data_IF_711019870627
#
_entry.id   IF_711019870627
#
_cell.length_a   1.000
_cell.length_b   1.000
_cell.length_c   1.000
_cell.angle_alpha   90.00
_cell.angle_beta   90.00
_cell.angle_gamma   90.00
#
_symmetry.space_group_name_H-M   'P 1'
#
loop_
_entity.id
_entity.type
_entity.pdbx_description
1 polymer ?
#
# COMPACT_ATOMS: atom_id res chain seq x y z
N UNK A 1 -1.17 22.20 -2.52
CA UNK A 1 0.09 21.10 -2.59
C UNK A 1 0.33 20.09 -1.39
N UNK A 2 0.31 20.63 0.22
CA UNK A 2 0.29 19.30 1.32
C UNK A 2 -0.66 18.56 0.84
N UNK A 3 -1.79 18.69 0.84
CA UNK A 3 -2.97 17.53 0.88
C UNK A 3 -2.42 16.67 -0.51
N UNK A 4 -2.38 17.07 -1.26
CA UNK A 4 -1.88 16.45 -2.55
C UNK A 4 -0.88 15.14 -2.30
N UNK A 5 0.38 15.66 -1.94
CA UNK A 5 1.63 15.29 -1.24
C UNK A 5 1.31 13.72 -0.30
N UNK A 6 0.36 14.27 0.30
CA UNK A 6 -0.08 13.08 1.45
C UNK A 6 -1.00 11.98 0.75
N UNK A 7 -2.02 12.40 -0.38
CA UNK A 7 -2.65 11.70 -1.21
C UNK A 7 -2.16 10.73 -1.73
N UNK A 8 -0.48 11.48 -2.68
CA UNK A 8 0.37 10.28 -2.90
C UNK A 8 0.63 9.21 -2.05
N UNK A 9 1.52 9.55 -0.71
CA UNK A 9 1.95 8.72 0.18
C UNK A 9 0.91 7.82 0.70
N UNK A 10 -1.11 8.19 1.17
CA UNK A 10 -2.25 7.32 1.12
C UNK A 10 -2.20 6.51 0.19
N UNK A 11 -2.30 6.92 -1.15
CA UNK A 11 -2.33 5.98 -2.10
C UNK A 11 -1.02 4.75 -2.07
N UNK A 12 -0.34 5.03 -1.99
CA UNK A 12 1.25 4.12 -2.15
C UNK A 12 0.34 2.93 -0.86
N UNK A 13 0.36 3.82 0.38
CA UNK A 13 -0.08 3.35 1.85
C UNK A 13 -1.18 1.89 1.67
N UNK A 14 -2.33 2.15 0.95
CA UNK A 14 -3.41 1.68 0.85
C UNK A 14 -2.48 0.14 -0.23
N UNK A 15 -2.23 0.69 -1.66
CA UNK A 15 -1.45 -0.20 -2.71
C UNK A 15 -0.89 -1.35 -1.85
N UNK A 16 0.16 -0.93 -0.89
CA UNK A 16 1.20 -1.98 -0.69
C UNK A 16 0.58 -3.14 0.28
N UNK A 17 -0.31 -2.56 0.90
CA UNK A 17 -1.11 -3.45 1.97
C UNK A 17 -2.32 -3.89 1.08
N UNK A 18 -2.45 -3.64 -0.05
CA UNK A 18 -3.99 -4.00 -0.47
C UNK A 18 -5.19 -4.00 0.14
N UNK A 19 -5.36 -2.53 0.77
CA UNK A 19 -6.18 -1.71 1.54
C UNK A 19 -7.38 -1.15 0.24
N UNK A 20 -8.53 -1.60 0.22
CA UNK A 20 -9.59 -1.76 -0.81
C UNK A 20 -10.47 -0.59 -0.39
N UNK A 21 -11.14 0.21 -1.13
CA UNK A 21 -11.90 1.04 -1.22
C UNK A 21 -11.90 2.35 -0.10
N UNK A 22 -11.16 2.79 -0.18
CA UNK A 22 -10.18 4.03 -0.23
C UNK A 22 -11.31 5.30 -0.43
N UNK A 23 -12.55 5.62 -0.84
CA UNK A 23 -13.52 6.48 -1.21
C UNK A 23 -13.58 7.44 0.17
N UNK A 24 -13.41 8.24 -0.38
CA UNK A 24 -13.33 10.34 0.19
C UNK A 24 -14.54 9.69 2.11
N UNK A 25 -15.32 8.61 1.53
CA UNK A 25 -16.19 8.52 3.13
C UNK A 25 -15.44 7.34 3.96
N UNK A 26 -14.33 7.09 3.18
CA UNK A 26 -14.00 6.05 4.18
C UNK A 26 -12.12 6.14 4.94
N UNK A 27 -12.06 7.42 4.81
CA UNK A 27 -10.61 7.92 5.32
C UNK A 27 -11.37 9.21 6.01
N UNK A 28 -10.16 9.78 6.97
CA UNK A 28 -10.20 11.10 7.13
C UNK A 28 -9.23 11.81 7.09
N UNK A 29 -9.25 13.44 7.17
CA UNK A 29 -7.90 14.08 7.00
C UNK A 29 -7.81 14.57 8.62
N UNK A 30 -6.27 14.35 8.93
CA UNK A 30 -5.74 14.49 10.59
C UNK A 30 -5.43 15.89 9.92
N UNK A 31 -5.45 17.06 10.53
CA UNK A 31 -4.67 17.98 10.33
C UNK A 31 -4.13 18.98 11.38
N UNK A 32 -2.97 18.58 11.86
CA UNK A 32 -2.10 19.41 12.66
C UNK A 32 -1.37 20.86 12.36
N UNK A 33 -1.36 21.73 13.37
CA UNK A 33 -0.80 22.71 13.69
C UNK A 33 0.63 22.39 13.62
N UNK A 34 1.79 23.13 12.17
CA UNK A 34 3.10 23.36 12.63
C UNK A 34 3.64 24.72 12.16
N UNK A 35 5.14 24.63 12.61
CA UNK A 35 5.37 26.07 12.44
C UNK A 35 5.52 26.30 10.95
N UNK A 36 5.64 25.70 10.11
CA UNK A 36 5.63 26.25 8.94
C UNK A 36 3.88 25.74 8.54
N UNK A 37 2.84 25.38 9.25
CA UNK A 37 1.35 26.06 8.70
C UNK A 37 0.60 24.60 8.91
N UNK A 38 0.05 23.90 8.39
CA UNK A 38 -0.49 23.10 8.90
C UNK A 38 0.22 21.33 7.96
N UNK A 39 0.39 20.56 8.96
CA UNK A 39 0.47 18.83 7.95
C UNK A 39 -1.10 18.42 8.12
N UNK A 40 -1.07 17.70 7.11
CA UNK A 40 -2.11 16.53 6.82
C UNK A 40 -1.32 15.19 6.84
N UNK A 41 -2.62 14.35 7.50
CA UNK A 41 -2.26 13.09 7.18
C UNK A 41 -3.60 12.49 7.00
N UNK A 42 -3.85 11.66 5.98
CA UNK A 42 -4.58 10.69 5.49
C UNK A 42 -4.90 9.62 6.01
N UNK A 43 -6.11 8.87 7.03
CA UNK A 43 -6.07 7.69 7.52
C UNK A 43 -7.32 6.91 7.49
N UNK A 44 -7.34 5.94 7.29
CA UNK A 44 -8.22 5.20 6.71
C UNK A 44 -8.91 4.72 8.04
N UNK A 45 -10.14 4.61 7.97
CA UNK A 45 -11.04 4.21 8.93
C UNK A 45 -11.63 3.37 8.67
N UNK A 46 -12.24 2.44 7.51
CA UNK A 46 -13.21 1.25 7.05
C UNK A 46 -12.26 0.71 7.08
N UNK A 47 -11.99 -0.85 7.28
CA UNK A 47 -11.05 -1.84 7.21
C UNK A 47 -11.75 -3.23 6.15
N UNK A 48 -12.92 -3.17 6.11
CA UNK A 48 -13.98 -4.15 5.98
C UNK A 48 -13.77 -4.43 4.57
N UNK A 49 -12.97 -4.13 3.63
CA UNK A 49 -12.54 -4.12 2.18
C UNK A 49 -11.04 -4.58 2.53
N UNK A 50 -10.18 -4.83 3.48
CA UNK A 50 -8.45 -5.45 3.24
C UNK A 50 -8.59 -6.52 3.04
N UNK A 51 -7.93 -6.66 1.54
CA UNK A 51 -7.32 -7.91 1.06
C UNK A 51 -8.83 -8.66 0.41
N UNK A 52 -9.46 -8.08 -0.34
CA UNK A 52 -11.11 -8.98 -0.34
C UNK A 52 -11.18 -8.74 -2.03
N UNK A 53 -11.13 -7.82 -2.54
CA UNK A 53 -11.59 -7.81 -4.22
C UNK A 53 -10.36 -8.41 -5.15
N UNK A 54 -10.95 -8.39 -5.96
CA UNK A 54 -9.52 -9.53 -7.07
C UNK A 54 -9.26 -8.34 -8.34
N UNK A 55 -9.72 -7.11 -8.11
CA UNK A 55 -9.32 -5.77 -8.89
C UNK A 55 -8.19 -4.75 -8.52
N UNK A 56 -7.13 -5.34 -8.58
CA UNK A 56 -5.60 -4.27 -8.12
C UNK A 56 -5.45 -2.95 -7.86
N UNK A 57 -6.89 -2.15 -8.82
CA UNK A 57 -7.48 -0.59 -9.30
C UNK A 57 -7.93 -0.76 -8.10
N UNK A 58 -8.68 -1.31 -7.33
CA UNK A 58 -9.58 -1.23 -5.97
C UNK A 58 -8.72 -0.93 -4.53
N UNK A 59 -7.31 -0.99 -4.97
CA UNK A 59 -6.26 -0.88 -3.63
C UNK A 59 -5.85 0.66 -4.06
N UNK A 60 -6.05 1.33 -4.95
CA UNK A 60 -5.89 2.46 -4.99
C UNK A 60 -6.38 3.80 -5.21
N UNK A 61 -6.52 4.34 -4.02
CA UNK A 61 -7.30 5.60 -4.04
C UNK A 61 -7.75 6.85 -5.48
N UNK A 62 -6.46 6.72 -5.76
CA UNK A 62 -6.78 7.25 -7.43
C UNK A 62 -7.23 7.38 -8.26
N UNK A 63 -8.13 6.45 -8.06
CA UNK A 63 -9.22 5.58 -9.11
C UNK A 63 -10.59 5.93 -8.50
N UNK A 64 -10.52 6.38 -7.88
CA UNK A 64 -12.05 6.52 -6.97
C UNK A 64 -12.47 7.90 -7.67
N UNK A 65 -13.46 8.23 -8.28
CA UNK A 65 -13.86 9.64 -8.38
C UNK A 65 -14.03 10.35 -7.39
N UNK A 66 -14.56 10.47 -6.29
CA UNK A 66 -14.50 11.30 -5.04
C UNK A 66 -13.31 11.57 -4.91
N UNK A 67 -12.18 10.78 -4.92
CA UNK A 67 -10.90 11.55 -4.82
C UNK A 67 -10.14 12.38 -6.00
N UNK A 68 -10.91 13.09 -7.14
CA UNK A 68 -10.54 13.03 -8.43
C UNK A 68 -9.85 14.83 -8.06
N UNK A 69 -10.55 15.41 -7.16
CA UNK A 69 -10.15 16.87 -6.13
C UNK A 69 -8.98 17.35 -6.01
N UNK A 70 -8.21 16.09 -5.24
CA UNK A 70 -7.16 16.00 -4.63
C UNK A 70 -6.19 15.42 -5.32
N UNK A 71 -6.70 14.61 -6.72
CA UNK A 71 -5.57 14.00 -7.41
C UNK A 71 -5.10 14.47 -8.59
N UNK A 72 -6.65 15.34 -9.27
CA UNK A 72 -5.71 16.82 -10.15
C UNK A 72 -5.23 17.86 -9.65
N UNK A 73 -5.32 18.31 -8.19
CA UNK A 73 -4.21 19.03 -7.50
C UNK A 73 -2.79 18.73 -8.21
N UNK A 74 -2.75 17.22 -7.31
CA UNK A 74 -1.51 16.86 -7.93
C UNK A 74 -0.66 16.52 -8.75
N UNK A 75 -1.22 16.38 -10.04
CA UNK A 75 -1.44 16.07 -11.30
C UNK A 75 -0.87 17.54 -11.98
N UNK A 76 -1.14 18.60 -11.61
CA UNK A 76 -0.99 20.32 -11.44
C UNK A 76 0.44 20.51 -11.05
N UNK A 77 0.79 20.23 -9.97
CA UNK A 77 1.52 21.20 -9.32
C UNK A 77 2.95 19.99 -8.73
N UNK A 78 2.25 18.37 -9.01
CA UNK A 78 3.76 17.47 -9.19
C UNK A 78 4.00 17.31 -10.50
N UNK A 79 5.53 16.68 -10.48
CA UNK A 79 5.82 16.00 -11.50
C UNK A 79 6.33 14.29 -11.24
N UNK A 80 6.47 13.53 -12.25
CA UNK A 80 6.32 11.76 -11.92
C UNK A 80 7.65 11.38 -11.05
N UNK A 81 8.87 12.11 -10.85
CA UNK A 81 9.98 11.98 -9.86
C UNK A 81 9.57 12.88 -8.78
N UNK A 82 8.71 13.24 -8.31
CA UNK A 82 8.36 14.19 -7.28
C UNK A 82 7.65 13.17 -6.42
N UNK A 83 6.79 12.83 -7.37
CA UNK A 83 5.00 11.21 -6.79
C UNK A 83 6.27 9.97 -6.08
N UNK A 84 7.51 9.87 -7.73
CA UNK A 84 7.57 8.37 -6.79
C UNK A 84 8.64 9.35 -5.80
N UNK A 85 9.45 9.95 -5.27
CA UNK A 85 9.76 10.45 -4.15
C UNK A 85 9.08 10.18 -2.85
N UNK A 86 7.70 10.78 -3.15
CA UNK A 86 6.72 10.72 -2.09
C UNK A 86 6.60 9.17 -2.04
N UNK A 87 6.49 8.30 -2.95
CA UNK A 87 6.13 7.11 -2.72
C UNK A 87 7.00 6.12 -2.04
N UNK A 88 8.18 6.06 -2.13
CA UNK A 88 9.62 5.89 -1.53
C UNK A 88 9.68 6.19 0.14
N UNK A 89 9.39 7.71 0.36
CA UNK A 89 9.88 7.64 1.47
C UNK A 89 8.18 7.45 2.20
N UNK A 90 7.14 6.93 1.69
CA UNK A 90 5.90 6.41 2.75
C UNK A 90 6.45 4.39 2.39
N UNK A 91 7.28 4.02 1.86
CA UNK A 91 7.87 2.80 1.79
C UNK A 91 8.69 2.38 2.50
N UNK A 92 9.43 3.45 2.98
CA UNK A 92 10.48 3.42 3.88
C UNK A 92 9.95 3.61 5.10
N UNK A 93 8.66 4.50 5.55
CA UNK A 93 8.18 4.89 6.81
C UNK A 93 7.38 3.73 6.98
N UNK A 94 6.84 2.40 6.02
CA UNK A 94 6.00 1.29 6.38
C UNK A 94 7.50 -0.05 6.68
N UNK A 95 8.41 -0.05 5.80
CA UNK A 95 9.35 -0.90 6.01
C UNK A 95 10.15 -0.63 8.07
N UNK A 96 10.28 0.60 8.30
CA UNK A 96 11.18 1.02 9.38
C UNK A 96 9.74 0.83 10.96
N UNK A 97 8.48 0.64 10.59
CA UNK A 97 7.34 0.41 11.41
C UNK A 97 7.25 -1.52 11.56
N UNK A 98 7.63 -1.98 10.55
CA UNK A 98 7.53 -3.54 9.88
C UNK A 98 9.31 -3.84 10.86
N UNK A 99 10.23 -3.05 10.71
CA UNK A 99 11.63 -2.97 11.30
C UNK A 99 11.33 -3.02 13.07
N UNK A 100 10.36 -1.80 13.85
CA UNK A 100 10.31 -1.98 14.66
C UNK A 100 9.59 -3.02 15.75
N UNK A 101 8.85 -3.84 14.62
CA UNK A 101 7.33 -4.59 15.54
C UNK A 101 7.60 -5.99 14.43
N UNK A 102 8.94 -6.10 14.43
CA UNK A 102 9.22 -7.45 13.47
C UNK A 102 8.55 -8.99 14.08
N UNK A 103 8.49 -8.98 15.43
CA UNK A 103 7.84 -10.29 16.17
C UNK A 103 6.35 -10.25 15.90
N UNK A 104 5.60 -9.21 15.83
CA UNK A 104 4.04 -8.83 15.90
C UNK A 104 3.84 -9.03 14.53
N UNK A 105 4.76 -8.58 13.67
CA UNK A 105 4.25 -8.66 11.79
C UNK A 105 4.28 -9.81 11.35
N UNK A 106 5.61 -10.64 11.78
CA UNK A 106 5.63 -12.02 11.70
C UNK A 106 4.43 -12.76 11.97
N UNK A 107 4.07 -12.65 13.20
CA UNK A 107 3.02 -13.64 13.50
C UNK A 107 1.79 -13.49 12.57
N UNK A 108 1.56 -11.70 12.21
CA UNK A 108 0.38 -11.72 11.56
C UNK A 108 0.51 -12.62 9.98
N UNK A 109 1.15 -12.42 9.81
CA UNK A 109 1.50 -12.98 8.19
C UNK A 109 1.74 -14.67 8.34
N UNK A 110 1.72 -15.32 9.88
CA UNK A 110 1.70 -16.29 9.47
C UNK A 110 0.36 -17.28 10.13
N UNK A 111 -0.95 -16.10 10.04
CA UNK A 111 -2.02 -16.52 10.29
C UNK A 111 -2.37 -16.18 8.99
N UNK A 112 -2.43 -14.66 8.46
CA UNK A 112 -2.98 -14.27 7.03
C UNK A 112 -2.50 -15.34 5.85
N UNK A 113 -1.37 -15.62 5.90
CA UNK A 113 -0.55 -16.84 4.74
C UNK A 113 -1.82 -18.30 4.50
N UNK A 114 -2.24 -18.48 6.13
CA UNK A 114 -3.08 -19.50 6.36
C UNK A 114 -4.42 -19.49 6.00
N UNK A 115 -5.47 -18.51 5.44
CA UNK A 115 -6.29 -17.73 5.02
C UNK A 115 -6.66 -18.87 3.93
N UNK A 116 -8.02 -19.66 4.65
CA UNK A 116 -8.54 -20.48 3.73
C UNK A 116 -10.20 -19.46 3.37
N UNK A 117 -10.46 -18.66 4.00
CA UNK A 117 -11.72 -17.40 3.68
C UNK A 117 -11.56 -16.91 1.94
N UNK A 118 -10.61 -16.68 1.56
CA UNK A 118 -9.98 -16.08 0.04
C UNK A 118 -11.23 -16.66 -0.61
N UNK A 119 -11.94 -15.89 -1.94
CA UNK A 119 -12.41 -16.15 -2.72
C UNK A 119 -11.40 -16.51 -3.79
N UNK A 120 -11.39 -17.66 -4.37
CA UNK A 120 -10.65 -18.16 -5.08
C UNK A 120 -10.69 -17.75 -6.50
N UNK A 121 -11.87 -17.14 -7.03
CA UNK A 121 -11.51 -16.25 -8.46
C UNK A 121 -10.75 -14.90 -8.07
N UNK A 122 -11.14 -13.90 -7.09
CA UNK A 122 -10.87 -13.13 -6.81
C UNK A 122 -9.13 -12.84 -6.47
N UNK A 123 -8.81 -14.30 -5.97
CA UNK A 123 -7.42 -14.36 -5.50
C UNK A 123 -6.64 -14.68 -6.89
N UNK A 124 -7.53 -15.49 -7.67
CA UNK A 124 -7.20 -15.44 -9.56
C UNK A 124 -6.50 -14.40 -10.10
N UNK A 125 -7.84 -13.87 -10.20
CA UNK A 125 -7.25 -12.37 -10.86
C UNK A 125 -6.62 -11.52 -9.89
N UNK A 126 -6.58 -11.19 -9.10
CA UNK A 126 -5.64 -10.37 -8.32
C UNK A 126 -4.00 -10.57 -7.92
N UNK A 127 -4.12 -11.87 -8.54
CA UNK A 127 -3.00 -12.91 -8.79
C UNK A 127 -1.65 -12.21 -9.99
N UNK A 128 -2.75 -12.78 -10.95
CA UNK A 128 -2.66 -11.77 -12.83
C UNK A 128 -2.58 -10.43 -12.67
N UNK A 129 -3.48 -9.58 -12.06
CA UNK A 129 -2.98 -8.54 -11.88
C UNK A 129 -1.79 -7.56 -11.28
N UNK A 130 -1.32 -8.43 -10.24
CA UNK A 130 -0.53 -7.83 -9.35
C UNK A 130 1.13 -8.65 -10.14
N UNK A 131 0.69 -9.68 -10.61
CA UNK A 131 1.99 -9.88 -11.70
C UNK A 131 2.42 -9.36 -12.62
N UNK A 132 1.24 -8.98 -13.35
CA UNK A 132 1.08 -7.81 -14.70
C UNK A 132 2.02 -6.54 -14.29
N UNK A 133 1.55 -6.05 -13.45
CA UNK A 133 1.72 -4.26 -12.19
C UNK A 133 2.94 -4.22 -12.17
N UNK A 134 3.99 -5.76 -11.32
CA UNK A 134 4.86 -5.59 -11.39
C UNK A 134 6.38 -6.44 -12.19
N UNK A 135 5.77 -7.07 -13.07
CA UNK A 135 6.37 -7.63 -14.36
C UNK A 135 7.39 -8.46 -13.38
N UNK A 136 6.44 -9.20 -13.02
CA UNK A 136 7.23 -10.70 -12.10
C UNK A 136 5.99 -11.81 -11.72
N UNK A 137 6.81 -13.53 -11.81
CA UNK A 137 5.93 -14.36 -11.78
C UNK A 137 5.99 -14.93 -10.14
N UNK A 138 6.06 -13.95 -8.85
CA UNK A 138 6.49 -14.26 -7.81
C UNK A 138 5.26 -14.30 -6.89
N UNK A 139 3.82 -13.77 -7.71
CA UNK A 139 2.57 -14.15 -7.26
C UNK A 139 1.85 -15.50 -7.77
N UNK A 140 2.12 -16.64 -8.59
CA UNK A 140 2.14 -17.55 -9.23
C UNK A 140 1.82 -18.35 -8.43
N UNK A 141 2.73 -18.42 -6.72
CA UNK A 141 2.66 -19.72 -5.76
C UNK A 141 1.56 -18.82 -4.81
N UNK A 142 1.02 -18.05 -4.89
CA UNK A 142 0.05 -16.89 -4.21
C UNK A 142 -1.40 -18.08 -4.36
N UNK A 143 -2.24 -18.03 -3.29
CA UNK A 143 -3.50 -19.11 -3.38
C UNK A 143 -4.28 -18.51 -2.51
N UNK A 144 -3.62 -17.92 -1.78
CA UNK A 144 -4.99 -16.82 -0.28
C UNK A 144 -4.69 -15.36 -0.36
N UNK A 145 -5.42 -14.35 -0.53
CA UNK A 145 -5.58 -13.02 -0.11
C UNK A 145 -4.37 -12.43 0.59
N UNK A 146 -3.71 -13.45 1.58
CA UNK A 146 -2.57 -13.05 2.46
C UNK A 146 -1.69 -13.15 2.30
N UNK A 147 -1.51 -14.31 1.31
CA UNK A 147 0.22 -14.78 0.41
C UNK A 147 0.07 -13.47 -0.77
N UNK A 148 -0.44 -13.05 -0.98
CA UNK A 148 -0.88 -12.01 -1.92
C UNK A 148 -0.18 -10.70 -1.50
N UNK A 149 -1.12 -10.40 -0.07
CA UNK A 149 -0.83 -9.10 0.46
C UNK A 149 1.54 -9.38 0.89
N UNK A 150 1.51 -10.54 1.62
CA UNK A 150 3.11 -10.93 1.81
C UNK A 150 3.49 -10.70 0.67
N UNK A 151 3.68 -11.55 -0.39
CA UNK A 151 4.32 -11.07 -1.43
C UNK A 151 4.50 -9.62 -2.05
N UNK A 152 3.53 -8.78 -2.40
CA UNK A 152 3.26 -7.96 -2.29
C UNK A 152 4.15 -6.94 -1.81
N UNK A 153 3.96 -6.86 -0.19
CA UNK A 153 4.55 -5.83 0.65
C UNK A 153 6.43 -6.21 0.42
N UNK A 154 6.45 -7.47 0.57
CA UNK A 154 7.79 -8.34 0.40
C UNK A 154 8.72 -7.51 -1.20
N UNK A 155 8.15 -7.17 -2.06
CA UNK A 155 8.34 -7.18 -3.64
C UNK A 155 8.64 -5.69 -3.67
N UNK A 156 7.61 -5.08 -2.72
CA UNK A 156 7.43 -3.34 -3.19
C UNK A 156 8.43 -3.05 -2.16
N UNK A 157 8.68 -3.33 -0.83
CA UNK A 157 9.93 -2.90 0.07
C UNK A 157 11.40 -3.54 -0.58
N UNK A 158 11.36 -4.64 -1.13
CA UNK A 158 12.90 -4.94 -1.03
C UNK A 158 13.30 -3.84 -2.64
N UNK A 159 12.48 -3.63 -2.77
CA UNK A 159 12.78 -2.53 -4.61
C UNK A 159 13.28 -1.11 -3.83
N UNK A 160 13.29 -0.80 -2.75
CA UNK A 160 13.82 0.38 -2.61
C UNK A 160 15.00 0.21 -1.82
N UNK A 161 15.29 -0.84 -0.67
CA UNK A 161 16.30 -1.00 -0.20
C UNK A 161 17.38 -1.79 -0.92
N UNK A 162 17.36 -2.06 -2.09
CA UNK A 162 18.37 -2.31 -3.22
C UNK A 162 19.53 -1.21 -4.05
N UNK A 163 18.73 0.39 -3.02
CA UNK A 163 19.42 1.53 -3.44
C UNK A 163 20.16 2.03 -1.97
N UNK A 164 19.81 1.28 -1.29
CA UNK A 164 20.62 2.17 -0.29
C UNK A 164 21.88 0.41 0.40
N UNK A 165 22.62 0.61 1.23
CA UNK A 165 23.45 -0.08 1.58
C UNK A 165 23.20 -1.02 2.87
N UNK A 166 21.99 -0.44 3.16
CA UNK A 166 21.12 -1.50 4.15
C UNK A 166 20.61 -2.47 3.80
N UNK A 167 20.67 -3.67 3.75
CA UNK A 167 19.46 -4.94 3.85
C UNK A 167 18.13 -4.99 4.29
N UNK A 168 16.88 -4.73 3.69
CA UNK A 168 15.90 -4.92 4.14
C UNK A 168 15.70 -6.07 4.49
N UNK A 169 15.45 -7.00 6.05
CA UNK A 169 15.18 -8.00 6.48
C UNK A 169 13.84 -8.36 6.46
N UNK A 170 13.21 -8.75 5.49
CA UNK A 170 11.59 -8.59 5.27
C UNK A 170 11.41 -9.96 6.34
N UNK A 171 10.48 -10.08 7.06
CA UNK A 171 9.78 -10.78 7.93
C UNK A 171 9.58 -12.15 7.26
N UNK A 172 10.40 -13.84 7.87
CA UNK A 172 10.31 -14.94 7.12
C UNK A 172 8.93 -15.48 7.33
N UNK A 173 8.48 -16.25 6.99
CA UNK A 173 7.39 -17.14 6.96
C UNK A 173 7.57 -18.49 7.08
N UNK A 174 8.07 -19.13 8.23
CA UNK A 174 8.75 -20.43 8.35
C UNK A 174 7.44 -21.58 8.68
#
# INVERSE_FOLDING_TARGET
>A
IRIAKECVKFNERCFVRLLGDMRSYNYVVDITPDIEGSQYRMRAIDFDQQSYEGRSSFYQPKYFKENNPIIFLGQEHMNVPTMVQYQMEERSLIANRIKASMRRTNNLFKVMVKDQISNPEKVAQLREELSYHHKTDVFDQCDSMGSLVYENLKLVLAKDFKQSTTTFDFPRIE
#
